data_IF_793036287006
#
_entry.id   IF_793036287006
#
_cell.length_a   1.000
_cell.length_b   1.000
_cell.length_c   1.000
_cell.angle_alpha   90.00
_cell.angle_beta   90.00
_cell.angle_gamma   90.00
#
_symmetry.space_group_name_H-M   'P 1'
#
loop_
_entity.id
_entity.type
_entity.pdbx_description
1 polymer ?
#
# COMPACT_ATOMS: atom_id res chain seq x y z
N UNK A 1 7.84 13.59 0.01
CA UNK A 1 8.50 13.87 1.27
C UNK A 1 8.03 14.73 2.56
N UNK A 2 7.22 16.37 1.61
CA UNK A 2 6.98 17.28 2.50
C UNK A 2 5.60 17.27 3.09
N UNK A 3 4.98 15.86 2.50
CA UNK A 3 3.20 15.68 3.13
C UNK A 3 4.04 14.64 4.42
N UNK A 4 4.68 13.60 4.25
CA UNK A 4 4.76 12.85 5.65
C UNK A 4 5.40 13.64 7.44
N UNK A 5 6.43 14.97 6.77
CA UNK A 5 6.41 16.01 7.80
C UNK A 5 5.53 16.88 8.43
N UNK A 6 4.62 17.12 7.65
CA UNK A 6 3.39 17.85 8.21
C UNK A 6 2.57 17.24 9.01
N UNK A 7 2.77 15.72 8.95
CA UNK A 7 1.81 14.93 9.94
C UNK A 7 2.41 15.45 11.21
N UNK A 8 1.04 15.06 12.09
CA UNK A 8 1.17 15.04 13.79
C UNK A 8 1.78 14.12 13.82
N UNK A 9 3.57 14.14 15.28
CA UNK A 9 4.22 13.22 15.52
C UNK A 9 2.98 11.62 15.90
N UNK A 10 2.00 11.56 16.37
CA UNK A 10 1.24 10.26 16.92
C UNK A 10 0.91 9.74 15.29
N UNK A 11 0.65 10.49 13.82
CA UNK A 11 0.92 9.51 12.96
C UNK A 11 2.15 9.42 11.87
N UNK A 12 3.04 10.13 12.20
CA UNK A 12 4.08 9.44 11.86
C UNK A 12 4.30 8.60 12.38
N UNK A 13 4.75 8.36 13.63
CA UNK A 13 5.21 7.18 14.16
C UNK A 13 3.81 5.83 13.84
N UNK A 14 3.36 6.05 13.73
CA UNK A 14 2.16 5.29 13.19
C UNK A 14 2.45 4.44 12.00
N UNK A 15 2.86 5.40 10.91
CA UNK A 15 3.02 5.30 9.41
C UNK A 15 4.82 4.51 9.31
N UNK A 16 5.29 5.09 10.47
CA UNK A 16 6.81 4.21 10.89
C UNK A 16 7.03 2.77 11.71
N UNK A 17 5.92 2.15 11.80
CA UNK A 17 5.29 0.97 12.19
C UNK A 17 5.56 0.17 11.28
N UNK A 18 4.73 -0.08 10.12
CA UNK A 18 4.97 -1.09 9.16
C UNK A 18 6.19 -1.20 8.57
N UNK A 19 6.73 -2.65 8.19
CA UNK A 19 7.23 -3.23 7.57
C UNK A 19 7.98 -2.37 6.25
N UNK A 20 8.70 -2.04 6.08
CA UNK A 20 9.42 -1.32 4.66
C UNK A 20 10.04 -1.84 3.73
N UNK A 21 9.98 -1.66 2.44
CA UNK A 21 10.73 -2.46 1.51
C UNK A 21 10.91 -1.62 -0.11
N UNK A 22 11.77 -1.63 -0.66
CA UNK A 22 11.96 -0.95 -1.76
C UNK A 22 12.75 -1.81 -2.56
N UNK A 23 12.29 -2.48 -3.55
CA UNK A 23 12.80 -3.33 -4.63
C UNK A 23 13.66 -1.73 -5.94
N UNK A 24 14.78 -2.90 -6.49
CA UNK A 24 15.33 -1.99 -7.60
C UNK A 24 14.08 -1.06 -7.97
N UNK A 25 13.04 -1.44 -9.03
CA UNK A 25 12.13 -0.36 -9.41
C UNK A 25 11.78 0.30 -8.48
N UNK A 26 11.24 0.82 -7.30
CA UNK A 26 11.33 1.34 -6.72
C UNK A 26 12.16 2.55 -6.45
N UNK A 27 13.21 1.96 -6.22
CA UNK A 27 14.42 2.69 -6.40
C UNK A 27 14.61 3.99 -7.71
N UNK A 28 14.70 3.26 -8.47
CA UNK A 28 15.26 3.48 -10.21
C UNK A 28 14.20 4.64 -10.30
N UNK A 29 12.77 4.52 -9.80
CA UNK A 29 11.71 5.52 -9.72
C UNK A 29 11.85 6.37 -8.74
N UNK A 30 12.30 6.51 -7.19
CA UNK A 30 12.52 7.59 -7.16
C UNK A 30 13.93 8.40 -7.59
N UNK A 31 14.72 7.86 -8.04
CA UNK A 31 16.10 8.28 -8.74
C UNK A 31 15.24 8.71 -9.73
N UNK A 32 14.27 8.87 -10.90
CA UNK A 32 13.86 9.13 -11.89
C UNK A 32 13.22 10.48 -11.45
N UNK A 33 11.96 10.48 -10.13
CA UNK A 33 11.21 11.76 -10.14
C UNK A 33 12.54 12.64 -9.21
N UNK A 34 13.51 12.31 -7.97
CA UNK A 34 13.62 12.88 -7.14
C UNK A 34 14.87 14.08 -8.16
N UNK A 35 15.63 13.07 -8.88
CA UNK A 35 17.14 13.87 -9.79
C UNK A 35 18.20 12.99 -8.75
N UNK A 36 18.10 12.12 -7.58
CA UNK A 36 18.58 11.80 -6.40
C UNK A 36 18.97 10.70 -6.91
N UNK A 37 20.21 9.62 -6.31
CA UNK A 37 20.09 8.16 -6.31
C UNK A 37 19.50 7.43 -5.06
N UNK A 38 19.42 6.55 -4.22
CA UNK A 38 18.72 5.95 -3.23
C UNK A 38 19.40 6.50 -2.53
N UNK A 39 20.83 6.29 -2.14
CA UNK A 39 21.55 6.65 -1.39
C UNK A 39 22.27 8.08 -0.81
N UNK A 40 21.66 9.04 -1.23
CA UNK A 40 21.91 10.39 -1.58
C UNK A 40 20.59 10.50 -0.63
N UNK A 41 19.30 10.22 -0.52
CA UNK A 41 18.25 10.18 0.33
C UNK A 41 18.33 10.20 1.88
N UNK A 42 18.16 11.44 2.79
CA UNK A 42 18.02 10.84 4.16
C UNK A 42 17.28 9.44 4.44
N UNK A 43 18.28 8.96 5.55
CA UNK A 43 17.47 7.58 5.94
C UNK A 43 16.07 7.55 6.13
N UNK A 44 15.75 8.72 7.08
CA UNK A 44 14.21 9.20 7.09
C UNK A 44 13.36 8.84 5.66
N UNK A 45 14.19 9.76 5.07
CA UNK A 45 13.46 9.53 3.79
C UNK A 45 13.26 8.04 2.85
N UNK A 46 14.39 7.55 3.08
CA UNK A 46 14.43 6.20 2.41
C UNK A 46 13.72 5.52 3.45
N UNK A 47 13.38 5.31 4.93
CA UNK A 47 12.54 4.60 5.36
C UNK A 47 11.01 4.74 4.76
N UNK A 48 10.78 6.34 5.07
CA UNK A 48 9.01 6.57 4.51
C UNK A 48 8.80 5.65 3.12
N UNK A 49 9.64 6.00 1.95
CA UNK A 49 9.64 5.43 0.65
C UNK A 49 9.33 4.03 0.65
N UNK A 50 10.35 3.14 1.19
CA UNK A 50 10.38 1.84 1.58
C UNK A 50 8.95 1.33 2.20
N UNK A 51 8.50 1.94 2.95
CA UNK A 51 6.92 1.73 3.45
C UNK A 51 5.51 2.14 2.82
N UNK A 52 5.92 3.17 2.08
CA UNK A 52 5.09 3.09 0.86
C UNK A 52 4.88 2.54 -0.20
N UNK A 53 6.12 1.83 -0.64
CA UNK A 53 5.89 1.07 -1.96
C UNK A 53 6.08 -0.52 -1.22
N UNK A 54 5.80 -0.47 0.16
CA UNK A 54 5.62 -2.33 0.50
C UNK A 54 4.13 -1.76 0.78
N UNK A 55 3.43 -1.25 1.07
CA UNK A 55 2.03 -0.76 1.60
C UNK A 55 0.93 -0.09 0.84
N UNK A 56 1.36 0.05 0.16
CA UNK A 56 0.51 1.04 -1.13
C UNK A 56 -0.77 0.61 -1.52
N UNK A 57 -2.33 1.13 -1.62
CA UNK A 57 -3.07 0.56 -2.19
C UNK A 57 -3.30 2.03 -2.76
N UNK A 58 -4.09 2.02 -4.14
CA UNK A 58 -4.49 3.12 -4.93
C UNK A 58 -3.76 4.59 -4.83
N UNK A 59 -2.43 4.04 -4.21
CA UNK A 59 -1.24 5.53 -4.45
C UNK A 59 -1.37 5.71 -3.17
N UNK A 60 -1.91 5.17 -2.03
CA UNK A 60 -2.10 6.01 -0.24
C UNK A 60 -1.73 4.62 0.40
N UNK A 61 -0.82 4.74 1.59
CA UNK A 61 -1.08 4.11 2.39
C UNK A 61 -2.63 4.07 3.66
N UNK A 62 -3.03 2.75 3.95
CA UNK A 62 -4.26 3.23 4.87
C UNK A 62 -4.29 2.07 6.09
N UNK A 63 -4.20 2.87 7.18
CA UNK A 63 -3.76 2.28 8.39
C UNK A 63 -4.33 0.49 8.47
N UNK A 64 -5.86 0.26 8.27
CA UNK A 64 -6.53 -1.37 8.21
C UNK A 64 -5.76 -1.69 7.16
N UNK A 65 -5.55 -1.05 6.24
CA UNK A 65 -5.37 -1.94 4.26
C UNK A 65 -4.01 -2.84 4.56
N UNK A 66 -3.07 -1.73 4.91
CA UNK A 66 -1.62 -2.59 4.84
C UNK A 66 -1.40 -4.01 5.87
N UNK A 67 -2.66 -4.10 7.05
CA UNK A 67 -2.70 -5.30 7.54
C UNK A 67 -3.08 -6.56 6.89
N UNK A 68 -3.80 -6.35 5.97
CA UNK A 68 -4.48 -7.59 4.77
C UNK A 68 -3.38 -8.21 4.20
N UNK A 69 -3.05 -9.43 4.18
CA UNK A 69 -2.21 -10.33 3.42
C UNK A 69 -2.43 -10.59 2.34
N UNK A 70 -1.65 -11.12 1.20
CA UNK A 70 -1.61 -11.58 0.22
C UNK A 70 -2.44 -13.36 0.20
N UNK A 71 -3.03 -12.99 -1.38
CA UNK A 71 -3.69 -13.97 -1.89
C UNK A 71 -3.46 -14.27 -2.96
N UNK A 72 -3.61 -14.85 -3.98
CA UNK A 72 -3.36 -15.33 -5.70
C UNK A 72 -5.03 -15.55 -5.79
N UNK A 73 -6.01 -15.99 -4.37
CA UNK A 73 -7.00 -16.42 -4.55
C UNK A 73 -7.99 -15.81 -3.28
N UNK A 74 -7.80 -14.42 -2.93
CA UNK A 74 -8.25 -13.27 -2.12
C UNK A 74 -10.04 -13.65 -2.01
N UNK A 75 -10.16 -13.17 -0.69
CA UNK A 75 -11.98 -13.21 0.05
C UNK A 75 -12.11 -11.70 -0.40
N UNK A 76 -10.91 -10.65 -0.47
CA UNK A 76 -11.57 -9.24 -0.89
C UNK A 76 -11.27 -8.86 -1.96
N UNK A 77 -11.79 -7.77 -2.81
CA UNK A 77 -11.53 -7.14 -3.51
C UNK A 77 -11.22 -5.21 -3.24
N UNK A 78 -10.63 -4.86 -3.72
CA UNK A 78 -10.66 -3.00 -3.03
C UNK A 78 -10.43 -2.26 -4.22
N UNK A 79 -10.93 -1.16 -4.52
CA UNK A 79 -11.21 -0.22 -5.14
C UNK A 79 -11.62 1.18 -4.75
N UNK A 80 -11.02 2.21 -5.08
CA UNK A 80 -11.10 3.61 -4.93
C UNK A 80 -12.59 4.03 -5.02
N UNK A 81 -12.92 4.50 -4.17
CA UNK A 81 -14.21 5.76 -4.68
C UNK A 81 -13.90 6.99 -4.70
N UNK A 82 -14.14 7.46 -5.81
CA UNK A 82 -13.70 8.90 -5.90
C UNK A 82 -14.85 9.91 -5.27
N UNK A 83 -16.21 9.16 -5.43
CA UNK A 83 -17.18 10.30 -4.57
C UNK A 83 -17.19 10.33 -3.20
N UNK A 84 -16.55 9.34 -2.18
CA UNK A 84 -16.21 9.06 -0.60
C UNK A 84 -15.01 9.21 -0.71
N UNK A 85 -13.61 9.34 -1.42
CA UNK A 85 -12.44 9.84 -1.56
C UNK A 85 -11.70 8.18 -0.83
N UNK A 86 -12.13 7.73 -0.62
CA UNK A 86 -11.95 6.59 0.27
C UNK A 86 -11.87 4.93 -0.55
N UNK A 87 -10.44 4.06 -0.23
CA UNK A 87 -10.47 3.19 -0.58
C UNK A 87 -11.39 1.85 0.00
N UNK A 88 -11.93 1.18 -0.68
CA UNK A 88 -13.18 0.36 -0.54
C UNK A 88 -12.80 -0.99 -0.33
N UNK A 89 -12.77 -1.84 0.87
CA UNK A 89 -12.52 -3.39 0.76
C UNK A 89 -14.05 -4.40 0.53
N UNK A 90 -14.21 -4.85 -0.48
CA UNK A 90 -15.50 -5.59 -0.53
C UNK A 90 -15.13 -7.40 -0.48
N UNK A 91 -15.68 -7.71 0.04
CA UNK A 91 -15.96 -8.97 0.27
C UNK A 91 -16.46 -9.59 -0.82
N UNK A 92 -16.02 -10.41 -1.35
CA UNK A 92 -16.20 -11.38 -2.87
C UNK A 92 -16.52 -12.39 -2.89
N UNK A 93 -16.45 -13.62 -2.15
CA UNK A 93 -17.30 -14.61 -1.24
C UNK A 93 -17.46 -14.62 0.10
N UNK A 94 -18.23 -15.63 0.29
CA UNK A 94 -18.58 -15.80 2.00
C UNK A 94 -17.46 -16.76 2.57
N UNK A 95 -17.21 -15.46 3.98
CA UNK A 95 -15.99 -15.49 4.44
C UNK A 95 -16.46 -16.15 5.87
N UNK A 96 -16.15 -17.41 7.16
CA UNK A 96 -16.46 -17.89 8.16
C UNK A 96 -15.65 -16.93 9.59
N UNK A 97 -16.36 -17.04 10.07
CA UNK A 97 -15.59 -16.48 11.67
C UNK A 97 -14.22 -17.24 11.39
N UNK A 98 -12.98 -16.47 11.85
CA UNK A 98 -11.76 -16.71 12.21
C UNK A 98 -11.41 -17.13 10.88
N UNK A 99 -11.65 -16.59 9.72
CA UNK A 99 -10.98 -17.18 8.72
C UNK A 99 -10.06 -15.74 8.27
N UNK A 100 -9.02 -15.97 7.63
CA UNK A 100 -8.23 -14.57 7.59
C UNK A 100 -8.50 -13.86 6.34
N UNK A 101 -8.60 -12.71 6.43
CA UNK A 101 -9.10 -11.85 5.47
C UNK A 101 -7.61 -11.43 4.21
N UNK A 102 -7.89 -11.68 2.70
CA UNK A 102 -7.05 -11.56 2.25
C UNK A 102 -6.83 -10.68 0.61
N UNK A 103 -6.42 -10.12 0.22
CA UNK A 103 -6.03 -9.09 -1.15
C UNK A 103 -5.05 -10.14 -2.05
N UNK A 104 -5.27 -9.19 -3.46
CA UNK A 104 -3.97 -9.51 -4.35
C UNK A 104 -2.70 -8.22 -4.52
N UNK A 105 -2.04 -8.54 -4.04
CA UNK A 105 -1.23 -7.58 -3.96
C UNK A 105 -0.60 -7.29 -5.60
N UNK A 106 -0.24 -8.22 -6.43
CA UNK A 106 0.23 -8.74 -7.87
C UNK A 106 -1.01 -8.18 -8.89
N UNK A 107 -0.98 -7.51 -9.74
CA UNK A 107 -2.24 -7.76 -11.16
C UNK A 107 -2.46 -9.36 -11.36
N UNK A 108 -2.79 -10.37 -10.82
CA UNK A 108 -3.29 -11.35 -11.08
C UNK A 108 -5.19 -10.18 -10.91
N UNK A 109 -5.76 -10.93 -11.80
CA UNK A 109 -7.36 -10.61 -12.00
C UNK A 109 -8.22 -10.06 -11.39
N UNK A 110 -7.76 -8.89 -10.68
CA UNK A 110 -9.20 -8.64 -9.66
C UNK A 110 -10.25 -8.13 -10.90
N UNK A 111 -11.01 -8.97 -11.25
CA UNK A 111 -12.06 -9.01 -12.47
C UNK A 111 -12.90 -10.02 -11.63
N UNK A 112 -14.24 -9.05 -11.85
CA UNK A 112 -15.03 -9.54 -10.90
C UNK A 112 -15.75 -10.40 -12.07
N UNK A 113 -16.50 -11.56 -12.11
CA UNK A 113 -17.00 -12.67 -12.92
C UNK A 113 -17.44 -11.88 -13.83
N UNK A 114 -17.84 -10.39 -14.53
CA UNK A 114 -18.15 -10.29 -15.58
C UNK A 114 -16.87 -9.79 -16.45
N UNK A 115 -15.85 -9.31 -15.88
CA UNK A 115 -14.67 -9.26 -16.48
C UNK A 115 -13.89 -10.00 -16.96
N UNK A 116 -13.95 -11.47 -16.08
CA UNK A 116 -13.39 -12.63 -17.03
C UNK A 116 -13.57 -12.93 -18.22
#
# INVERSE_FOLDING_TARGET
>A
MPAFERLPPSRQESLLEPYGYAGELSKHFVEFEIGKSWEELPELHRKVFAIYAANTFGGFVFFLGYRLNHSCIPNLNFAYNPILKEEMFHIIRDIMAGEQLTVMYIEGTNRTRRQR
#
